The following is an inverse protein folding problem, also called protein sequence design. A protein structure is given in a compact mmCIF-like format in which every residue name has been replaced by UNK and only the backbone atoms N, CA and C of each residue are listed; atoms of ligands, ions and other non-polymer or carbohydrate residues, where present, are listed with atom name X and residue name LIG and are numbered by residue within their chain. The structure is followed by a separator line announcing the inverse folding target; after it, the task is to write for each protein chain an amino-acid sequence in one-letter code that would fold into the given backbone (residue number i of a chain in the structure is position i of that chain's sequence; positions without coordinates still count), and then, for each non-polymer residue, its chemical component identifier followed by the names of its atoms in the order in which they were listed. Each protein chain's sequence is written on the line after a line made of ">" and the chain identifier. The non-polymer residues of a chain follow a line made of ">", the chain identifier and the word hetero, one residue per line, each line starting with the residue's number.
data_IF_508383821597
#
_entry.id   IF_508383821597
#
_cell.length_a   1.000
_cell.length_b   1.000
_cell.length_c   1.000
_cell.angle_alpha   90.00
_cell.angle_beta   90.00
_cell.angle_gamma   90.00
#
_symmetry.space_group_name_H-M   'P 1'
#
loop_
_entity.id
_entity.type
_entity.pdbx_description
1 polymer ?
#
# COMPACT_ATOMS: atom_id res chain seq x y z
N UNK A 1 -9.49 6.78 23.73
CA UNK A 1 -8.94 7.10 22.21
C UNK A 1 -9.23 7.59 21.39
N UNK A 2 -10.43 7.55 21.10
CA UNK A 2 -11.36 7.92 20.04
C UNK A 2 -11.35 9.61 19.99
N UNK A 3 -11.69 9.99 21.43
CA UNK A 3 -11.43 11.53 21.17
C UNK A 3 -10.46 12.17 20.99
N UNK A 4 -9.13 11.43 21.16
CA UNK A 4 -7.87 12.03 20.66
C UNK A 4 -7.88 11.59 19.48
N UNK A 5 -8.41 10.49 18.66
CA UNK A 5 -8.04 10.50 17.19
C UNK A 5 -9.12 11.23 16.32
N UNK A 6 -10.50 11.40 17.10
CA UNK A 6 -10.88 12.60 16.36
C UNK A 6 -10.64 14.16 16.16
N UNK A 7 -10.09 14.44 17.39
CA UNK A 7 -8.84 15.56 17.52
C UNK A 7 -7.76 15.77 16.36
N UNK A 8 -7.74 14.96 16.40
CA UNK A 8 -5.83 14.64 15.42
C UNK A 8 -6.74 14.78 14.21
N UNK A 9 -7.47 13.93 13.66
CA UNK A 9 -8.09 14.57 12.05
C UNK A 9 -8.84 15.44 11.25
N UNK A 10 -9.04 16.12 12.72
CA UNK A 10 -9.55 18.16 12.87
C UNK A 10 -8.65 18.95 12.76
N UNK A 11 -7.36 18.60 13.04
CA UNK A 11 -6.44 19.14 12.77
C UNK A 11 -6.02 19.90 11.58
N UNK A 12 -5.84 21.35 11.28
CA UNK A 12 -5.67 22.16 10.03
C UNK A 12 -4.19 21.27 9.97
N UNK A 13 -4.04 20.88 8.30
CA UNK A 13 -2.86 20.50 7.81
C UNK A 13 -2.11 21.79 7.31
N UNK A 14 -0.55 21.66 7.50
CA UNK A 14 0.56 22.60 6.61
C UNK A 14 0.00 22.79 5.34
N UNK A 15 0.16 24.23 4.55
CA UNK A 15 0.50 24.54 2.85
C UNK A 15 0.79 23.20 2.47
N UNK A 16 0.29 22.22 1.17
CA UNK A 16 0.63 20.94 0.95
C UNK A 16 0.74 19.87 1.41
N UNK A 17 -0.17 20.12 2.67
CA UNK A 17 -0.65 18.28 3.27
C UNK A 17 -2.12 18.53 2.85
N UNK A 18 -2.36 17.65 2.53
CA UNK A 18 -3.64 17.17 2.07
C UNK A 18 -4.89 17.41 3.49
N UNK A 19 -4.15 16.19 4.44
CA UNK A 19 -5.11 15.55 5.90
C UNK A 19 -3.77 15.62 7.02
N UNK A 20 -4.18 15.38 8.29
CA UNK A 20 -3.51 15.08 9.22
C UNK A 20 -3.98 13.41 9.10
N UNK A 21 -3.01 12.40 9.50
CA UNK A 21 -3.67 11.21 9.85
C UNK A 21 -2.95 10.60 11.18
N UNK A 22 -3.51 9.85 11.59
CA UNK A 22 -3.01 8.92 12.85
C UNK A 22 -2.28 7.87 12.16
N UNK A 23 -1.60 7.55 13.26
CA UNK A 23 -0.72 6.11 13.18
C UNK A 23 -1.72 4.43 12.74
N UNK A 24 -1.50 4.09 11.89
CA UNK A 24 -2.28 3.01 10.81
C UNK A 24 -2.94 3.81 10.24
N UNK A 25 -3.73 4.56 9.70
CA UNK A 25 -4.89 5.08 8.88
C UNK A 25 -4.10 5.33 7.92
N UNK A 26 -2.62 5.55 7.36
CA UNK A 26 -2.32 5.37 6.17
C UNK A 26 -2.12 3.98 5.32
N UNK A 27 -1.68 3.21 6.33
CA UNK A 27 -1.71 1.99 5.84
C UNK A 27 -3.22 1.12 5.62
N UNK A 28 -3.74 1.61 6.26
CA UNK A 28 -5.56 1.43 5.93
C UNK A 28 -5.79 1.71 4.83
N UNK A 29 -5.37 2.82 4.72
CA UNK A 29 -5.96 3.94 3.19
C UNK A 29 -5.17 2.66 2.01
N UNK A 30 -3.74 2.77 2.49
CA UNK A 30 -3.17 1.25 0.99
C UNK A 30 -3.53 0.23 1.03
N UNK A 31 -3.84 -0.60 2.17
CA UNK A 31 -4.34 -1.69 2.20
C UNK A 31 -6.08 -1.76 1.62
N UNK A 32 -7.20 -1.01 1.65
CA UNK A 32 -7.85 -0.78 1.44
C UNK A 32 -8.25 -0.70 -0.15
N UNK A 33 -6.98 0.28 -0.87
CA UNK A 33 -6.90 0.57 -2.13
C UNK A 33 -6.19 -1.02 -2.74
N UNK A 34 -5.15 -1.26 -2.45
CA UNK A 34 -4.18 -2.72 -2.58
C UNK A 34 -5.40 -3.86 -2.68
N UNK A 35 -6.38 -4.19 -2.12
CA UNK A 35 -7.28 -5.00 -1.87
C UNK A 35 -8.28 -4.89 -2.89
N UNK A 36 -8.92 -3.47 -3.42
CA UNK A 36 -9.59 -3.21 -4.32
C UNK A 36 -9.15 -3.11 -5.36
N UNK A 37 -8.02 -2.80 -5.67
CA UNK A 37 -7.33 -2.50 -6.94
C UNK A 37 -5.95 -3.27 -7.70
N UNK A 38 -5.65 -4.17 -6.56
CA UNK A 38 -4.34 -4.80 -6.47
C UNK A 38 -2.91 -4.12 -5.95
N UNK A 39 -1.59 -5.28 -5.85
CA UNK A 39 -0.66 -4.77 -5.82
C UNK A 39 0.15 -4.15 -6.37
N UNK A 40 0.45 -2.66 -6.18
CA UNK A 40 1.18 -2.17 -7.54
C UNK A 40 3.21 -3.05 -7.26
N UNK A 41 3.55 -3.33 -8.40
CA UNK A 41 5.13 -3.77 -8.55
C UNK A 41 6.00 -3.79 -9.44
N UNK A 42 7.15 -2.73 -9.07
CA UNK A 42 7.83 -1.90 -10.10
C UNK A 42 8.04 -3.56 -11.11
N UNK A 43 8.21 -2.84 -12.52
CA UNK A 43 9.04 -3.54 -13.12
C UNK A 43 10.15 -4.25 -13.52
N UNK A 44 11.47 -3.57 -12.63
CA UNK A 44 12.41 -4.81 -12.19
C UNK A 44 11.94 -6.13 -11.38
N UNK A 45 10.96 -5.40 -10.17
CA UNK A 45 10.75 -6.88 -9.09
C UNK A 45 9.97 -7.70 -9.79
N UNK A 46 9.05 -7.35 -10.94
CA UNK A 46 8.20 -8.19 -11.64
C UNK A 46 8.91 -9.29 -12.10
N UNK A 47 10.32 -8.72 -13.31
CA UNK A 47 11.27 -9.81 -13.87
C UNK A 47 12.10 -10.25 -13.09
N UNK A 48 12.58 -10.00 -11.73
CA UNK A 48 13.51 -10.74 -11.00
C UNK A 48 12.56 -12.10 -10.23
N UNK A 49 10.92 -11.42 -10.00
CA UNK A 49 9.84 -12.75 -9.55
C UNK A 49 9.45 -13.45 -10.58
N UNK A 50 9.29 -13.40 -11.74
CA UNK A 50 10.06 -14.80 -13.19
C UNK A 50 11.07 -15.21 -13.56
N UNK A 51 12.26 -14.51 -13.01
CA UNK A 51 13.40 -15.29 -12.95
C UNK A 51 13.23 -16.08 -11.97
N UNK A 52 12.89 -16.10 -10.85
CA UNK A 52 13.22 -16.96 -9.56
C UNK A 52 12.17 -17.83 -9.69
N UNK A 53 11.15 -17.69 -10.47
CA UNK A 53 10.04 -18.57 -10.96
C UNK A 53 10.72 -20.03 -11.95
N UNK A 54 11.33 -19.73 -12.93
CA UNK A 54 11.84 -19.79 -13.90
C UNK A 54 13.37 -20.48 -13.23
N UNK A 55 13.72 -20.39 -12.45
CA UNK A 55 14.88 -21.10 -11.81
C UNK A 55 14.76 -22.32 -10.94
N UNK A 56 13.61 -22.12 -10.09
CA UNK A 56 12.73 -22.82 -9.01
C UNK A 56 11.84 -23.98 -9.45
N UNK A 57 11.35 -23.86 -10.73
CA UNK A 57 10.27 -24.40 -11.45
C UNK A 57 8.45 -24.47 -10.32
N UNK A 58 9.25 -23.33 -9.90
CA UNK A 58 7.53 -22.66 -8.88
C UNK A 58 6.72 -21.97 -9.71
N UNK A 59 5.41 -22.01 -10.12
CA UNK A 59 4.50 -21.46 -10.88
C UNK A 59 4.17 -19.92 -9.95
N UNK A 60 3.87 -18.68 -10.31
CA UNK A 60 3.63 -17.60 -10.12
C UNK A 60 2.08 -18.18 -9.34
N UNK A 61 1.47 -17.46 -8.55
CA UNK A 61 0.34 -17.56 -8.20
C UNK A 61 -0.86 -16.81 -9.12
N UNK A 62 -0.47 -16.07 -9.33
CA UNK A 62 -1.57 -15.10 -10.72
C UNK A 62 -0.37 -14.40 -11.43
N UNK A 63 -1.19 -14.02 -12.62
CA UNK A 63 -0.74 -12.92 -13.83
C UNK A 63 0.22 -11.73 -13.02
N UNK A 64 1.23 -11.75 -12.65
CA UNK A 64 1.76 -10.37 -12.34
C UNK A 64 2.50 -9.44 -13.27
N UNK A 65 1.49 -7.94 -13.28
CA UNK A 65 2.07 -6.86 -14.38
C UNK A 65 2.65 -5.81 -13.92
#
# INVERSE_FOLDING_TARGET
>A
VEAFIARVGTTRPEPGVERVLVAGEKEAIARADREANGIPLEPPTVAELRELAAETGIALPAPIS
#
